data_IF_215469527776
#
_entry.id   IF_215469527776
#
_cell.length_a   1.000
_cell.length_b   1.000
_cell.length_c   1.000
_cell.angle_alpha   90.00
_cell.angle_beta   90.00
_cell.angle_gamma   90.00
#
_symmetry.space_group_name_H-M   'P 1'
#
loop_
_entity.id
_entity.type
_entity.pdbx_description
1 polymer ?
#
# COMPACT_ATOMS: atom_id res chain seq x y z
N UNK A 1 -10.15 7.93 11.34
CA UNK A 1 -11.58 7.67 10.23
C UNK A 1 -12.54 7.52 10.64
N UNK A 2 -13.74 8.69 10.69
CA UNK A 2 -15.34 8.32 10.96
C UNK A 2 -14.97 7.69 9.72
N UNK A 3 -16.80 7.04 10.37
CA UNK A 3 -17.62 6.50 9.22
C UNK A 3 -17.69 5.43 8.30
N UNK A 4 -17.62 4.07 8.48
CA UNK A 4 -17.02 3.06 7.58
C UNK A 4 -16.21 2.24 7.75
N UNK A 5 -16.39 1.10 7.11
CA UNK A 5 -15.72 -0.32 6.87
C UNK A 5 -14.48 0.39 6.80
N UNK A 6 -13.24 -0.95 7.52
CA UNK A 6 -12.10 -0.78 7.77
C UNK A 6 -11.33 -1.90 7.49
N UNK A 7 -10.16 -1.65 6.58
CA UNK A 7 -9.24 -3.39 6.71
C UNK A 7 -8.48 -2.60 7.82
N UNK A 8 -8.28 -4.12 8.58
CA UNK A 8 -7.52 -3.90 9.70
C UNK A 8 -6.27 -5.47 9.81
N UNK A 9 -4.89 -5.32 9.66
CA UNK A 9 -4.56 -6.43 9.92
C UNK A 9 -4.82 -6.79 11.16
N UNK A 10 -5.20 -7.98 11.42
CA UNK A 10 -4.15 -9.11 12.96
C UNK A 10 -3.58 -10.44 12.49
N UNK A 11 -3.21 -10.15 14.16
CA UNK A 11 -1.80 -11.34 13.68
C UNK A 11 -2.35 -12.65 14.54
N UNK A 12 -2.21 -13.91 13.90
CA UNK A 12 -2.75 -15.12 14.62
C UNK A 12 -1.77 -15.61 15.90
N UNK A 13 -2.01 -16.79 16.52
CA UNK A 13 -1.01 -17.46 17.15
C UNK A 13 0.05 -17.87 16.27
N UNK A 14 0.09 -18.22 15.09
CA UNK A 14 0.73 -19.02 13.95
C UNK A 14 1.65 -18.09 13.23
N UNK A 15 1.45 -16.73 13.67
CA UNK A 15 2.55 -15.34 13.34
C UNK A 15 1.78 -15.35 11.89
N UNK A 16 0.87 -15.73 11.14
CA UNK A 16 0.34 -15.51 9.98
C UNK A 16 -0.54 -13.98 10.24
N UNK A 17 -0.09 -13.03 9.14
CA UNK A 17 -1.18 -11.59 9.30
C UNK A 17 -2.44 -11.90 8.23
N UNK A 18 -3.47 -11.68 8.68
CA UNK A 18 -4.92 -11.92 8.17
C UNK A 18 -5.18 -10.04 7.86
N UNK A 19 -6.06 -10.03 6.87
CA UNK A 19 -6.27 -8.76 6.95
C UNK A 19 -7.67 -9.13 7.05
N UNK A 20 -8.45 -8.48 7.78
CA UNK A 20 -9.99 -8.10 7.76
C UNK A 20 -10.51 -7.15 7.46
N UNK A 21 -12.17 -6.89 7.10
CA UNK A 21 -12.78 -5.96 7.06
C UNK A 21 -13.94 -5.83 7.79
N UNK A 22 -13.67 -5.02 8.72
CA UNK A 22 -14.82 -4.44 9.54
C UNK A 22 -15.60 -3.87 9.33
N UNK A 23 -16.73 -3.54 9.54
CA UNK A 23 -17.93 -2.48 9.93
C UNK A 23 -17.52 -1.59 10.80
N UNK A 24 -19.16 -0.54 11.15
CA UNK A 24 -18.61 0.40 11.92
C UNK A 24 -18.37 -0.04 13.55
N UNK A 25 -18.98 -1.04 13.31
CA UNK A 25 -18.61 -1.59 14.83
C UNK A 25 -18.32 -2.45 15.45
N UNK A 26 -17.41 -2.39 14.69
CA UNK A 26 -15.64 -3.11 14.27
C UNK A 26 -16.16 -4.68 14.50
N UNK A 27 -17.42 -4.96 13.70
CA UNK A 27 -16.98 -6.45 13.74
C UNK A 27 -17.18 -6.91 12.24
N UNK A 28 -16.11 -8.22 11.82
CA UNK A 28 -15.73 -8.68 10.44
C UNK A 28 -16.69 -8.96 9.52
N UNK A 29 -17.07 -8.35 8.44
CA UNK A 29 -18.21 -8.36 7.06
C UNK A 29 -17.83 -10.06 6.90
N UNK A 30 -19.07 -10.63 7.35
CA UNK A 30 -18.93 -11.94 6.78
C UNK A 30 -18.68 -12.48 5.11
N UNK A 31 -19.38 -11.77 4.38
CA UNK A 31 -19.51 -12.17 2.99
C UNK A 31 -18.28 -12.18 2.43
N UNK A 32 -17.51 -10.85 2.75
CA UNK A 32 -16.03 -10.63 1.92
C UNK A 32 -14.83 -11.23 2.74
N UNK A 33 -15.18 -11.40 3.93
CA UNK A 33 -14.11 -12.47 4.48
C UNK A 33 -13.93 -13.82 4.52
N UNK A 34 -15.49 -14.48 3.67
CA UNK A 34 -15.56 -15.89 3.68
C UNK A 34 -14.40 -16.21 1.86
N UNK A 35 -15.27 -15.19 1.34
CA UNK A 35 -14.54 -14.61 -0.16
C UNK A 35 -13.51 -14.78 -0.23
N UNK A 36 -12.35 -14.50 0.77
CA UNK A 36 -10.82 -14.18 0.82
C UNK A 36 -10.44 -14.97 1.25
N UNK A 37 -11.16 -15.77 2.03
CA UNK A 37 -10.63 -16.84 2.26
C UNK A 37 -10.61 -18.02 1.81
N UNK A 38 -11.66 -18.48 1.19
CA UNK A 38 -12.14 -19.50 -0.05
C UNK A 38 -11.38 -18.98 -1.12
N UNK A 39 -11.27 -17.57 -2.28
CA UNK A 39 -10.63 -17.63 -3.04
C UNK A 39 -9.34 -16.98 -3.28
N UNK A 40 -9.14 -16.23 -2.07
CA UNK A 40 -7.63 -15.34 -1.99
C UNK A 40 -6.36 -16.19 -1.34
N UNK A 41 -6.74 -16.41 0.22
CA UNK A 41 -6.02 -17.05 0.99
C UNK A 41 -5.67 -18.49 0.51
N UNK A 42 -6.79 -19.37 0.05
CA UNK A 42 -6.59 -21.01 -0.37
C UNK A 42 -5.71 -20.59 -1.75
N UNK A 43 -5.06 -19.45 -2.38
CA UNK A 43 -4.13 -19.46 -3.77
C UNK A 43 -2.87 -19.25 -2.85
N UNK A 44 -2.51 -19.19 -1.88
CA UNK A 44 -1.17 -18.70 -0.99
C UNK A 44 -0.63 -17.18 -1.18
N UNK A 45 -1.94 -16.30 -1.19
CA UNK A 45 -2.06 -15.32 -1.47
C UNK A 45 -1.26 -14.30 -0.89
N UNK A 46 -0.42 -13.54 -0.31
CA UNK A 46 0.21 -12.39 0.69
C UNK A 46 -0.66 -11.24 1.23
N UNK A 47 -0.39 -11.49 2.53
CA UNK A 47 -1.45 -10.30 3.42
C UNK A 47 -1.63 -8.81 2.99
N UNK A 48 -0.55 -8.44 2.32
CA UNK A 48 -0.79 -7.23 1.33
C UNK A 48 -1.99 -7.49 0.20
N UNK A 49 -1.96 -8.56 -0.58
CA UNK A 49 -2.55 -8.40 -1.43
C UNK A 49 -4.14 -8.73 -1.14
N UNK A 50 -4.21 -9.65 -0.36
CA UNK A 50 -5.72 -10.07 0.55
C UNK A 50 -5.92 -8.27 1.13
N UNK A 51 -5.47 -7.36 1.71
CA UNK A 51 -5.82 -6.43 2.02
C UNK A 51 -6.17 -4.87 0.99
N UNK A 52 -5.32 -5.77 -0.52
CA UNK A 52 -5.70 -4.66 -1.43
C UNK A 52 -7.14 -5.46 -1.91
N UNK A 53 -7.69 -6.30 -2.12
CA UNK A 53 -8.98 -7.19 -2.54
C UNK A 53 -10.02 -6.56 -1.52
N UNK A 54 -9.73 -7.12 -0.14
CA UNK A 54 -10.35 -6.70 0.82
C UNK A 54 -11.04 -4.54 1.18
N UNK A 55 -9.94 -4.17 0.48
CA UNK A 55 -10.25 -2.64 -0.08
C UNK A 55 -10.86 -2.45 -0.80
N UNK A 56 -10.74 -2.94 -1.82
CA UNK A 56 -11.67 -3.01 -3.37
C UNK A 56 -13.10 -3.22 -2.45
N UNK A 57 -13.42 -4.33 -2.20
CA UNK A 57 -14.35 -4.96 -1.90
C UNK A 57 -15.36 -3.86 -1.02
N UNK A 58 -14.34 -3.53 0.23
CA UNK A 58 -14.88 -2.10 0.81
C UNK A 58 -15.74 -0.59 -0.13
N UNK A 59 -15.05 -0.52 -1.18
CA UNK A 59 -15.36 0.61 -1.95
C UNK A 59 -16.49 0.27 -2.89
N UNK A 60 -17.23 -0.91 -3.02
CA UNK A 60 -18.12 -2.17 -3.47
C UNK A 60 -19.20 -1.82 -2.22
N UNK A 61 -18.81 -2.20 -0.93
CA UNK A 61 -20.32 -2.14 0.21
C UNK A 61 -20.28 -0.77 0.34
N UNK A 62 -19.15 0.27 -0.13
CA UNK A 62 -19.59 1.62 0.08
C UNK A 62 -20.16 2.52 -0.65
N UNK A 63 -20.17 2.08 -2.33
CA UNK A 63 -21.10 2.03 -3.23
C UNK A 63 -22.14 1.39 -3.11
N UNK A 64 -23.05 0.55 -2.50
CA UNK A 64 -24.01 0.01 -2.10
C UNK A 64 -24.88 0.74 -1.27
N UNK A 65 -24.26 1.05 0.07
CA UNK A 65 -24.66 1.82 0.96
C UNK A 65 -25.12 3.23 -0.03
N UNK A 66 -24.10 3.27 -0.27
CA UNK A 66 -24.61 5.39 -0.99
C UNK A 66 -25.71 5.38 -2.06
N UNK A 67 -25.69 4.19 -3.12
CA UNK A 67 -26.68 4.06 -3.56
C UNK A 67 -28.47 3.77 -3.52
N UNK A 68 -28.28 2.84 -1.56
CA UNK A 68 -28.94 2.67 -1.03
C UNK A 68 -29.52 0.57 -1.84
N UNK A 69 -28.67 0.45 -2.45
CA UNK A 69 -28.80 -0.90 -3.13
C UNK A 69 -29.02 -2.18 -2.43
N UNK A 70 -30.38 -3.01 -1.90
CA UNK A 70 -29.70 -4.14 -1.34
C UNK A 70 -29.73 -4.82 -2.03
N UNK A 71 -28.37 -4.96 -2.40
CA UNK A 71 -27.88 -5.90 -3.05
C UNK A 71 -28.56 -7.74 -2.55
N UNK A 72 -28.03 -7.65 -1.36
CA UNK A 72 -28.44 -9.42 -1.05
C UNK A 72 -30.35 -9.91 -1.21
N UNK A 73 -31.21 -8.77 -1.19
CA UNK A 73 -32.56 -9.15 -1.55
C UNK A 73 -32.65 -9.40 -3.59
N UNK A 74 -31.58 -8.43 -3.61
CA UNK A 74 -31.74 -8.46 -5.37
C UNK A 74 -31.15 -9.87 -5.82
N UNK A 75 -30.08 -10.38 -5.39
CA UNK A 75 -29.65 -11.76 -5.55
C UNK A 75 -30.75 -13.33 -5.41
N UNK A 76 -31.52 -12.58 -3.80
CA UNK A 76 -32.24 -13.71 -3.91
C UNK A 76 -33.52 -13.63 -4.68
N UNK A 77 -33.66 -12.83 -5.71
CA UNK A 77 -34.79 -12.60 -6.74
C UNK A 77 -33.96 -12.84 -7.91
N UNK A 78 -33.36 -13.20 -8.32
CA UNK A 78 -32.23 -13.37 -8.98
C UNK A 78 -31.91 -12.13 -9.92
N UNK A 79 -31.89 -10.99 -9.06
CA UNK A 79 -31.61 -9.69 -10.10
C UNK A 79 -29.88 -9.57 -9.45
N UNK A 80 -29.45 -8.66 -9.96
CA UNK A 80 -28.40 -8.03 -10.38
C UNK A 80 -27.75 -6.39 -10.71
N UNK A 81 -26.54 -6.51 -10.60
CA UNK A 81 -26.39 -4.47 -11.23
C UNK A 81 -26.98 -4.41 -12.36
N UNK A 82 -27.61 -3.28 -12.69
CA UNK A 82 -27.83 -2.85 -14.05
C UNK A 82 -26.83 -2.19 -14.84
N UNK A 83 -27.31 -2.09 -16.10
CA UNK A 83 -25.52 -1.23 -16.71
C UNK A 83 -25.34 0.16 -16.09
N UNK A 84 -26.48 0.73 -16.22
CA UNK A 84 -26.73 2.24 -15.67
C UNK A 84 -25.39 2.00 -13.95
N UNK A 85 -25.94 1.33 -12.97
CA UNK A 85 -25.11 0.88 -11.65
C UNK A 85 -23.66 0.61 -12.18
N UNK A 86 -23.47 -0.53 -13.19
CA UNK A 86 -22.00 -0.83 -13.55
C UNK A 86 -21.33 0.11 -13.44
N UNK A 87 -21.72 1.48 -15.07
CA UNK A 87 -21.11 2.71 -15.29
C UNK A 87 -21.06 3.39 -13.57
N UNK A 88 -21.73 3.82 -13.13
CA UNK A 88 -21.43 4.55 -11.66
C UNK A 88 -20.82 3.88 -11.09
N UNK A 89 -20.88 2.64 -10.84
CA UNK A 89 -19.70 1.86 -10.11
C UNK A 89 -18.30 1.76 -10.49
N UNK A 90 -18.06 1.70 -12.07
CA UNK A 90 -16.16 2.51 -12.37
C UNK A 90 -16.32 3.52 -12.46
N UNK A 91 -17.22 4.91 -12.05
CA UNK A 91 -17.40 6.20 -11.84
C UNK A 91 -16.37 6.25 -10.29
N UNK A 92 -17.43 5.82 -9.40
CA UNK A 92 -17.25 5.76 -7.77
C UNK A 92 -15.81 4.94 -7.45
N UNK A 93 -15.13 3.77 -8.46
CA UNK A 93 -13.80 3.13 -8.15
C UNK A 93 -12.79 4.21 -8.76
N UNK A 94 -12.98 5.25 -9.13
CA UNK A 94 -12.15 6.19 -9.34
C UNK A 94 -11.52 7.53 -8.52
N UNK A 95 -12.84 7.71 -7.23
CA UNK A 95 -12.58 8.76 -6.33
C UNK A 95 -11.62 7.98 -5.00
N UNK A 96 -11.15 9.25 -4.60
CA UNK A 96 -10.37 8.69 -3.63
C UNK A 96 -11.02 7.98 -2.14
N UNK A 97 -10.43 7.03 -1.20
CA UNK A 97 -11.28 6.58 0.17
C UNK A 97 -11.54 8.03 0.61
N UNK A 98 -11.06 9.00 0.72
CA UNK A 98 -11.14 10.47 1.60
C UNK A 98 -12.26 11.03 1.04
N UNK A 99 -12.72 11.25 -0.27
CA UNK A 99 -13.86 11.95 -0.77
C UNK A 99 -14.91 10.91 -0.71
N UNK A 100 -15.31 9.40 -0.40
CA UNK A 100 -16.11 8.56 -0.18
C UNK A 100 -16.40 8.56 1.09
N UNK A 101 -15.41 8.71 2.10
CA UNK A 101 -15.63 8.97 3.29
C UNK A 101 -16.61 10.39 3.49
N UNK A 102 -15.81 11.68 3.02
CA UNK A 102 -16.95 12.42 2.71
C UNK A 102 -18.22 12.55 2.21
N UNK A 103 -18.40 11.98 1.30
CA UNK A 103 -19.77 11.91 0.86
C UNK A 103 -20.49 11.02 1.72
N UNK A 104 -20.19 10.53 2.46
CA UNK A 104 -21.24 9.42 3.41
C UNK A 104 -21.47 10.41 4.65
N UNK A 105 -19.91 11.02 5.11
CA UNK A 105 -20.61 12.13 5.96
C UNK A 105 -21.47 13.48 5.79
N UNK A 106 -21.51 13.60 4.17
CA UNK A 106 -22.21 14.54 4.13
C UNK A 106 -24.14 14.00 4.39
N UNK A 107 -24.51 12.89 4.05
CA UNK A 107 -25.08 11.86 3.45
C UNK A 107 -26.09 12.04 4.88
N UNK A 108 -25.23 11.50 5.76
CA UNK A 108 -25.66 10.95 7.17
C UNK A 108 -25.37 12.32 8.48
N UNK A 109 -25.46 13.63 8.17
CA UNK A 109 -24.90 14.15 8.66
C UNK A 109 -25.52 15.82 8.17
N UNK A 110 -26.60 16.15 6.95
CA UNK A 110 -26.89 17.69 7.14
C UNK A 110 -28.48 16.98 6.94
N UNK A 111 -28.99 18.40 7.29
CA UNK A 111 -30.76 18.65 6.77
C UNK A 111 -30.56 19.09 5.48
N UNK A 112 -31.54 18.98 4.85
CA UNK A 112 -31.42 19.32 3.01
C UNK A 112 -30.83 20.46 3.15
N UNK A 113 -29.52 20.86 3.00
CA UNK A 113 -29.23 22.59 2.60
C UNK A 113 -30.05 23.54 2.09
N UNK A 114 -30.68 24.39 2.52
CA UNK A 114 -31.48 25.45 1.75
C UNK A 114 -30.54 26.06 1.09
N UNK A 115 -30.36 25.75 -0.57
CA UNK A 115 -29.38 26.28 -1.38
C UNK A 115 -29.94 27.73 -1.51
N UNK A 116 -29.12 29.42 -1.13
CA UNK A 116 -29.29 29.75 -1.88
C UNK A 116 -29.67 30.28 -3.36
N UNK A 117 -30.39 31.06 -4.02
CA UNK A 117 -30.41 31.12 -5.23
C UNK A 117 -28.78 31.87 -5.72
N UNK A 118 -28.49 32.46 -5.17
CA UNK A 118 -26.85 33.03 -5.58
C UNK A 118 -26.13 31.74 -5.84
N UNK A 119 -26.13 31.05 -4.94
CA UNK A 119 -25.47 29.67 -5.39
C UNK A 119 -25.64 28.28 -6.31
N UNK A 120 -27.32 28.44 -7.01
CA UNK A 120 -27.48 27.96 -7.64
C UNK A 120 -27.35 28.65 -9.12
N UNK A 121 -27.63 30.06 -9.22
CA UNK A 121 -26.93 30.62 -10.41
C UNK A 121 -25.26 30.41 -10.48
N UNK A 122 -24.32 30.32 -9.68
CA UNK A 122 -23.00 29.96 -10.14
C UNK A 122 -22.81 28.70 -10.64
N UNK A 123 -23.58 27.94 -11.19
CA UNK A 123 -23.35 27.00 -11.39
C UNK A 123 -22.51 25.90 -10.50
N UNK A 124 -22.70 24.00 -11.12
CA UNK A 124 -22.05 23.48 -9.89
C UNK A 124 -20.51 23.96 -10.49
N UNK A 125 -19.63 24.52 -9.64
CA UNK A 125 -18.29 24.41 -9.75
C UNK A 125 -17.84 22.99 -10.24
N UNK A 126 -17.11 22.83 -11.02
CA UNK A 126 -16.75 21.21 -11.67
C UNK A 126 -15.27 21.29 -10.39
N UNK A 127 -15.87 21.36 -9.32
CA UNK A 127 -14.50 20.51 -8.48
C UNK A 127 -13.71 19.35 -9.46
N UNK A 128 -12.73 19.67 -10.01
CA UNK A 128 -11.95 18.58 -10.34
C UNK A 128 -11.54 17.40 -9.28
N UNK A 129 -12.52 16.59 -9.42
CA UNK A 129 -12.40 15.38 -8.23
C UNK A 129 -11.36 14.79 -8.48
N UNK A 130 -10.55 15.02 -7.50
CA UNK A 130 -8.86 14.42 -7.70
C UNK A 130 -9.24 12.59 -7.52
N UNK A 131 -8.78 12.34 -9.01
CA UNK A 131 -8.83 10.76 -8.79
C UNK A 131 -7.49 10.19 -8.89
N UNK A 132 -7.71 8.88 -8.39
CA UNK A 132 -6.97 8.03 -8.32
C UNK A 132 -5.64 7.46 -9.53
N UNK A 133 -4.55 7.08 -9.05
CA UNK A 133 -4.62 6.59 -10.16
C UNK A 133 -5.01 5.26 -11.29
N UNK A 134 -4.50 5.48 -12.35
CA UNK A 134 -5.40 4.25 -13.38
C UNK A 134 -5.70 3.09 -12.62
N UNK A 135 -4.04 2.53 -12.42
CA UNK A 135 -3.86 1.21 -11.67
C UNK A 135 -4.98 0.47 -10.39
N UNK A 136 -5.01 1.52 -9.55
CA UNK A 136 -5.90 1.60 -8.69
C UNK A 136 -7.36 1.41 -8.66
N UNK A 137 -7.87 2.45 -9.83
CA UNK A 137 -8.95 2.20 -10.24
C UNK A 137 -9.28 0.41 -11.16
N UNK A 138 -8.24 0.47 -11.81
CA UNK A 138 -8.22 -1.14 -12.56
C UNK A 138 -7.79 -1.81 -11.49
N UNK A 139 -7.69 -2.24 -10.61
CA UNK A 139 -7.19 -3.50 -9.41
C UNK A 139 -8.85 -3.10 -8.40
N UNK A 140 -9.08 -2.30 -8.29
CA UNK A 140 -10.67 -2.08 -6.97
C UNK A 140 -11.66 -2.74 -8.11
N UNK A 141 -11.83 -2.49 -9.56
CA UNK A 141 -12.88 -2.85 -10.80
C UNK A 141 -12.45 -4.58 -10.86
N UNK A 142 -11.67 -4.86 -10.97
CA UNK A 142 -10.87 -6.57 -11.32
C UNK A 142 -11.36 -7.05 -9.72
N UNK A 143 -10.78 -6.86 -8.47
CA UNK A 143 -11.11 -7.38 -7.44
C UNK A 143 -12.53 -7.43 -7.28
N UNK A 144 -13.46 -6.20 -7.03
CA UNK A 144 -14.64 -6.65 -7.03
C UNK A 144 -15.46 -7.43 -8.27
N UNK A 145 -15.63 -7.38 -9.67
CA UNK A 145 -15.62 -8.28 -10.40
C UNK A 145 -15.10 -9.79 -9.79
N UNK A 146 -14.36 -9.69 -9.34
CA UNK A 146 -14.26 -11.54 -8.78
C UNK A 146 -15.03 -11.83 -7.48
N UNK A 147 -15.12 -10.70 -6.79
CA UNK A 147 -15.85 -10.64 -5.85
C UNK A 147 -17.44 -10.73 -5.91
N UNK A 148 -18.40 -10.48 -7.09
CA UNK A 148 -19.82 -10.28 -7.76
C UNK A 148 -19.88 -12.08 -8.67
N UNK A 149 -18.94 -11.97 -8.83
CA UNK A 149 -18.76 -13.43 -9.61
C UNK A 149 -18.97 -14.32 -9.02
N UNK A 150 -17.81 -14.54 -7.60
CA UNK A 150 -18.01 -15.03 -6.51
C UNK A 150 -19.79 -15.13 -5.28
N UNK A 151 -19.75 -13.97 -5.53
CA UNK A 151 -21.48 -13.83 -5.15
C UNK A 151 -22.33 -14.88 -5.59
N UNK A 152 -22.51 -14.59 -7.01
CA UNK A 152 -23.63 -14.93 -7.77
C UNK A 152 -23.15 -16.53 -7.85
N UNK A 153 -22.29 -17.27 -7.82
CA UNK A 153 -21.60 -18.66 -7.61
C UNK A 153 -22.46 -19.12 -6.08
N UNK A 154 -22.23 -18.77 -5.17
CA UNK A 154 -22.95 -18.56 -3.83
C UNK A 154 -24.61 -18.89 -3.68
N UNK A 155 -24.71 -17.63 -4.45
CA UNK A 155 -26.28 -17.49 -4.68
C UNK A 155 -26.91 -18.86 -5.40
N UNK A 156 -26.44 -19.17 -6.54
CA UNK A 156 -26.66 -19.88 -7.22
C UNK A 156 -27.01 -21.77 -6.58
N UNK A 157 -25.66 -21.56 -5.72
CA UNK A 157 -25.36 -23.07 -4.79
C UNK A 157 -26.43 -23.14 -3.27
N UNK A 158 -27.10 -21.94 -3.69
CA UNK A 158 -28.10 -22.10 -2.17
C UNK A 158 -29.01 -22.85 -2.54
N UNK A 159 -29.58 -23.63 -1.83
CA UNK A 159 -31.16 -24.54 -2.13
C UNK A 159 -31.91 -23.34 -2.24
N UNK A 160 -32.95 -23.15 -2.72
CA UNK A 160 -33.80 -22.44 -3.11
C UNK A 160 -34.15 -21.69 -3.97
N UNK A 161 -33.61 -21.01 -4.95
CA UNK A 161 -33.58 -20.37 -6.29
C UNK A 161 -34.41 -20.94 -7.31
N UNK A 162 -35.25 -20.25 -7.50
CA UNK A 162 -36.27 -20.98 -8.77
C UNK A 162 -34.98 -21.28 -10.03
N UNK A 163 -35.31 -22.44 -10.84
CA UNK A 163 -34.73 -22.76 -12.29
C UNK A 163 -34.55 -21.39 -13.50
N UNK A 164 -35.90 -20.92 -13.42
CA UNK A 164 -35.72 -19.82 -14.29
C UNK A 164 -34.81 -18.74 -13.23
N UNK A 165 -34.81 -18.10 -12.31
CA UNK A 165 -33.90 -17.35 -11.53
C UNK A 165 -32.92 -17.70 -11.74
N UNK A 166 -32.11 -18.82 -11.21
CA UNK A 166 -31.08 -19.49 -11.24
C UNK A 166 -30.32 -18.95 -12.94
N UNK A 167 -30.79 -19.28 -14.06
CA UNK A 167 -30.54 -18.85 -15.13
C UNK A 167 -30.32 -17.66 -15.25
N UNK A 168 -31.30 -16.56 -14.87
CA UNK A 168 -31.42 -15.51 -15.19
C UNK A 168 -30.37 -14.83 -14.58
N UNK A 169 -30.18 -15.04 -13.44
CA UNK A 169 -28.74 -14.28 -12.66
C UNK A 169 -27.48 -15.12 -12.61
N UNK A 170 -27.31 -16.25 -13.50
CA UNK A 170 -25.72 -16.40 -14.03
C UNK A 170 -25.60 -15.66 -15.54
N UNK A 171 -27.28 -15.49 -16.39
CA UNK A 171 -26.34 -14.45 -17.52
C UNK A 171 -25.90 -13.42 -17.16
N UNK A 172 -27.02 -12.49 -16.16
CA UNK A 172 -26.81 -11.16 -15.58
C UNK A 172 -25.63 -11.20 -14.91
N UNK A 173 -24.41 -12.45 -13.98
CA UNK A 173 -23.26 -11.79 -13.41
C UNK A 173 -22.79 -11.84 -14.84
N UNK A 174 -22.67 -13.19 -15.59
CA UNK A 174 -21.61 -12.74 -16.59
C UNK A 174 -21.86 -11.78 -17.33
N UNK A 175 -23.10 -10.67 -17.99
CA UNK A 175 -23.01 -9.38 -18.94
C UNK A 175 -22.10 -8.47 -17.83
N UNK A 176 -22.55 -8.52 -16.60
CA UNK A 176 -22.20 -7.80 -15.58
C UNK A 176 -20.46 -7.52 -15.35
N UNK A 177 -19.87 -9.02 -15.26
CA UNK A 177 -18.64 -8.96 -15.46
C UNK A 177 -17.74 -8.70 -16.54
N UNK A 178 -18.59 -8.95 -18.09
CA UNK A 178 -18.05 -8.37 -19.14
C UNK A 178 -18.15 -6.66 -19.18
N UNK A 179 -19.08 -6.16 -18.90
CA UNK A 179 -19.50 -4.75 -18.77
C UNK A 179 -18.24 -3.87 -17.61
N UNK A 180 -18.11 -4.73 -16.62
CA UNK A 180 -16.82 -3.96 -15.88
C UNK A 180 -15.88 -4.63 -16.24
N UNK A 181 -15.38 -5.44 -17.07
CA UNK A 181 -14.09 -5.50 -18.15
C UNK A 181 -13.35 -4.52 -19.08
N UNK A 182 -14.79 -4.29 -19.57
CA UNK A 182 -14.84 -3.20 -20.83
C UNK A 182 -14.37 -1.53 -20.00
N UNK A 183 -14.76 -1.44 -18.91
CA UNK A 183 -14.53 -0.05 -18.27
C UNK A 183 -13.42 -0.37 -17.05
N UNK A 184 -12.52 -1.52 -17.56
CA UNK A 184 -10.79 -1.16 -16.73
C UNK A 184 -9.80 -0.72 -17.86
N UNK A 185 -9.51 0.22 -16.54
CA UNK A 185 -8.70 1.09 -17.50
C UNK A 185 -6.91 0.79 -17.64
N UNK A 186 -7.38 0.59 -19.66
CA UNK A 186 -6.27 -0.35 -20.18
C UNK A 186 -4.83 0.37 -19.62
N UNK A 187 -3.60 -0.15 -19.38
CA UNK A 187 -2.50 0.14 -19.40
C UNK A 187 -1.92 1.07 -20.12
N UNK A 188 -2.02 2.80 -20.25
CA UNK A 188 -1.46 3.12 -21.65
C UNK A 188 0.11 2.57 -21.55
N UNK A 189 0.65 1.86 -22.40
CA UNK A 189 1.94 1.35 -22.52
C UNK A 189 2.52 2.60 -22.09
N UNK A 190 3.27 2.00 -20.81
CA UNK A 190 4.33 3.20 -20.69
C UNK A 190 5.57 3.96 -21.52
N UNK A 191 5.16 4.71 -21.72
CA UNK A 191 5.95 5.64 -22.73
C UNK A 191 7.29 5.01 -22.77
N UNK A 192 7.71 4.45 -23.58
CA UNK A 192 9.07 4.31 -23.44
C UNK A 192 10.14 5.11 -23.23
N UNK A 193 10.15 6.31 -23.58
CA UNK A 193 10.65 7.49 -22.73
C UNK A 193 10.57 7.71 -21.25
N UNK A 194 9.69 7.21 -20.40
CA UNK A 194 9.58 7.12 -19.24
C UNK A 194 10.61 5.54 -18.55
N UNK A 195 11.40 4.92 -19.29
CA UNK A 195 12.13 3.99 -19.14
C UNK A 195 13.22 4.03 -17.70
N UNK A 196 12.95 3.26 -16.43
CA UNK A 196 13.80 3.83 -15.38
C UNK A 196 15.22 3.85 -15.87
N UNK A 197 15.82 5.05 -15.95
CA UNK A 197 17.11 5.47 -15.96
C UNK A 197 17.70 5.33 -14.89
N UNK A 198 18.71 4.39 -14.26
CA UNK A 198 19.59 4.59 -13.09
C UNK A 198 19.88 5.69 -12.51
N UNK A 199 20.18 6.03 -10.96
CA UNK A 199 20.69 7.01 -10.84
C UNK A 199 22.39 7.47 -11.51
N UNK A 200 22.56 8.92 -12.29
CA UNK A 200 23.74 8.81 -11.98
C UNK A 200 24.48 9.00 -11.48
N UNK A 201 26.65 8.86 -11.78
CA UNK A 201 27.24 8.83 -10.41
C UNK A 201 27.16 9.42 -9.72
N UNK A 202 27.14 11.18 -10.55
CA UNK A 202 27.02 11.91 -10.07
C UNK A 202 25.82 12.08 -8.41
N UNK A 203 24.59 11.96 -9.01
CA UNK A 203 23.61 11.97 -8.36
C UNK A 203 23.70 11.25 -7.11
N UNK A 204 24.47 9.68 -7.00
CA UNK A 204 24.94 8.92 -6.26
C UNK A 204 25.91 9.43 -5.03
N UNK A 205 26.86 9.82 -5.76
CA UNK A 205 28.03 10.92 -4.64
C UNK A 205 26.96 11.86 -4.18
N UNK A 206 25.95 12.75 -4.59
CA UNK A 206 25.54 13.57 -3.60
C UNK A 206 24.64 13.55 -2.63
N UNK A 207 24.27 12.07 -3.15
CA UNK A 207 23.11 11.39 -2.36
C UNK A 207 23.94 11.01 -1.04
N UNK A 208 24.98 9.99 -1.25
CA UNK A 208 26.09 9.93 -0.29
C UNK A 208 26.62 11.01 0.52
N UNK A 209 27.18 11.83 0.26
CA UNK A 209 27.18 13.00 0.62
C UNK A 209 26.38 14.01 1.24
N UNK A 210 25.09 13.59 1.36
CA UNK A 210 24.17 14.46 2.46
C UNK A 210 23.32 13.39 3.30
N UNK A 211 23.45 12.29 2.92
CA UNK A 211 23.29 11.46 3.63
C UNK A 211 24.55 10.75 5.16
N UNK A 212 25.31 11.47 4.81
CA UNK A 212 26.82 11.05 5.97
C UNK A 212 26.46 11.46 7.41
N UNK A 213 26.10 10.54 7.88
CA UNK A 213 25.95 10.58 9.10
C UNK A 213 26.70 12.41 9.84
N UNK A 214 27.65 12.54 9.50
CA UNK A 214 28.28 13.82 9.82
C UNK A 214 27.78 15.38 9.01
N UNK A 215 27.50 15.06 7.89
CA UNK A 215 26.87 15.82 7.37
C UNK A 215 26.09 17.22 7.73
N UNK A 216 26.83 18.38 7.75
CA UNK A 216 25.64 19.52 7.95
C UNK A 216 24.10 19.29 7.31
N UNK A 217 24.40 19.15 6.08
CA UNK A 217 22.97 18.82 4.97
C UNK A 217 22.11 17.66 5.15
N UNK A 218 22.46 17.07 6.38
CA UNK A 218 21.82 15.87 6.88
C UNK A 218 20.67 16.05 7.42
N UNK A 219 19.63 15.45 6.56
CA UNK A 219 18.06 15.65 6.78
C UNK A 219 17.56 15.15 7.99
N UNK A 220 18.29 14.30 9.05
CA UNK A 220 17.98 13.34 10.25
C UNK A 220 18.36 14.29 11.47
N UNK A 221 18.11 14.54 12.04
CA UNK A 221 18.99 15.49 13.34
C UNK A 221 19.34 14.29 14.33
N UNK A 222 18.33 13.26 14.69
CA UNK A 222 18.91 12.11 15.77
C UNK A 222 20.16 11.47 14.96
N UNK A 223 21.10 11.21 15.40
CA UNK A 223 22.49 10.57 15.28
C UNK A 223 22.15 8.96 15.13
N UNK A 224 21.34 8.19 16.16
CA UNK A 224 20.84 6.92 15.64
C UNK A 224 19.82 6.96 14.32
N UNK A 225 19.50 8.31 13.97
CA UNK A 225 18.83 8.32 12.48
C UNK A 225 19.58 7.85 11.23
N UNK A 226 20.44 8.91 11.49
CA UNK A 226 21.59 9.16 10.57
C UNK A 226 22.54 8.11 10.22
N UNK A 227 22.71 7.18 11.00
CA UNK A 227 23.63 5.97 10.93
C UNK A 227 22.91 5.04 10.73
N UNK A 228 21.68 4.82 11.04
CA UNK A 228 20.87 3.73 10.72
C UNK A 228 20.60 3.88 9.21
N UNK A 229 19.90 5.27 8.69
CA UNK A 229 19.33 5.85 7.67
C UNK A 229 20.62 5.91 6.58
N UNK A 230 21.53 5.97 6.40
CA UNK A 230 22.91 6.09 6.34
C UNK A 230 23.10 4.42 5.60
N UNK A 231 23.20 3.72 6.60
CA UNK A 231 23.61 2.25 6.25
C UNK A 231 22.66 1.47 5.57
N UNK A 232 21.11 1.74 5.79
CA UNK A 232 19.83 1.07 5.13
C UNK A 232 20.26 2.00 3.57
N UNK A 233 20.55 3.12 3.36
CA UNK A 233 20.78 3.57 1.91
C UNK A 233 21.81 3.06 0.97
N UNK A 234 23.04 2.76 1.92
CA UNK A 234 23.99 1.78 1.27
C UNK A 234 23.54 0.59 1.21
N UNK A 235 23.08 -0.16 2.08
CA UNK A 235 22.51 -1.32 1.46
C UNK A 235 21.69 -1.92 0.56
N UNK A 236 20.74 -0.85 0.20
CA UNK A 236 19.83 -0.94 -0.70
C UNK A 236 20.25 -0.52 -2.07
N UNK A 237 21.60 0.43 -2.18
CA UNK A 237 22.36 0.48 -3.47
C UNK A 237 23.44 -0.45 -3.93
N UNK A 238 24.20 -0.96 -3.01
CA UNK A 238 25.50 -1.50 -2.85
C UNK A 238 25.23 -2.88 -3.33
N UNK A 239 23.76 -3.32 -2.79
CA UNK A 239 23.31 -5.00 -2.70
C UNK A 239 22.20 -5.06 -3.66
N UNK A 240 21.31 -4.34 -3.95
CA UNK A 240 20.38 -3.96 -5.10
C UNK A 240 19.06 -4.84 -4.52
N UNK A 241 18.99 -4.16 -3.03
CA UNK A 241 18.06 -4.55 -2.36
C UNK A 241 16.58 -4.15 -2.03
N UNK A 242 15.35 -4.57 -2.42
CA UNK A 242 14.27 -3.70 -2.08
C UNK A 242 14.04 -3.94 -0.48
N UNK A 243 13.60 -2.62 -0.36
CA UNK A 243 13.46 -2.31 0.77
C UNK A 243 13.20 -3.40 2.25
N UNK A 244 12.02 -3.94 1.83
CA UNK A 244 11.17 -5.21 2.17
C UNK A 244 12.01 -5.99 2.49
N UNK A 245 13.06 -6.27 1.49
CA UNK A 245 14.26 -7.23 1.64
C UNK A 245 15.42 -6.65 3.06
N UNK A 246 15.85 -5.68 2.87
CA UNK A 246 16.58 -5.04 3.53
C UNK A 246 15.83 -4.92 5.22
N UNK A 247 14.97 -4.47 5.65
CA UNK A 247 14.11 -4.72 6.57
C UNK A 247 13.75 -6.41 6.78
N UNK A 248 13.77 -7.03 6.34
CA UNK A 248 13.53 -8.64 6.56
C UNK A 248 15.22 -9.16 7.34
N UNK A 249 16.06 -8.98 6.83
CA UNK A 249 17.14 -8.99 7.28
C UNK A 249 17.66 -8.88 8.87
N UNK A 250 17.81 -10.22 9.51
CA UNK A 250 18.51 -10.95 11.00
C UNK A 250 19.82 -10.09 11.26
N UNK A 251 20.25 -10.25 12.08
CA UNK A 251 21.95 -10.18 12.48
C UNK A 251 22.66 -11.21 12.35
N UNK A 252 21.56 -12.44 12.63
CA UNK A 252 21.61 -14.19 12.04
C UNK A 252 22.24 -14.05 10.94
N UNK A 253 21.91 -13.31 9.59
CA UNK A 253 21.64 -13.54 8.13
C UNK A 253 23.05 -13.11 7.63
N UNK A 254 24.20 -12.40 8.47
CA UNK A 254 24.92 -11.76 8.13
C UNK A 254 26.68 -12.84 8.56
N UNK A 255 27.33 -13.36 7.84
CA UNK A 255 28.01 -14.46 7.84
C UNK A 255 29.51 -13.75 7.61
N UNK A 256 29.79 -12.63 8.80
CA UNK A 256 31.01 -11.90 8.58
C UNK A 256 32.65 -12.61 8.37
N UNK A 257 32.66 -13.58 8.14
CA UNK A 257 34.41 -14.32 7.94
C UNK A 257 33.58 -14.52 6.37
N UNK A 258 32.69 -14.57 5.88
CA UNK A 258 32.86 -15.17 4.92
C UNK A 258 32.66 -13.32 3.95
N UNK A 259 32.28 -12.79 4.75
CA UNK A 259 31.80 -11.30 4.08
C UNK A 259 30.43 -11.33 2.94
N UNK A 260 29.34 -12.63 3.54
CA UNK A 260 28.03 -12.40 3.39
C UNK A 260 26.85 -12.28 3.65
N UNK A 261 26.06 -12.24 3.10
CA UNK A 261 24.11 -12.07 4.06
C UNK A 261 23.43 -12.53 2.66
N UNK A 262 22.78 -13.51 3.62
CA UNK A 262 21.70 -14.23 3.26
C UNK A 262 19.84 -13.38 3.12
N UNK A 263 19.34 -13.12 1.98
CA UNK A 263 17.97 -12.91 1.82
C UNK A 263 17.06 -13.72 1.86
N UNK A 264 16.51 -13.55 3.13
CA UNK A 264 15.58 -15.12 3.50
C UNK A 264 14.11 -14.41 2.79
N UNK A 265 13.06 -15.39 2.62
CA UNK A 265 11.99 -14.91 2.15
C UNK A 265 11.33 -15.56 3.12
N UNK A 266 10.81 -14.55 4.40
CA UNK A 266 10.10 -14.86 5.86
C UNK A 266 8.70 -14.47 5.40
N UNK A 267 7.91 -15.12 5.38
CA UNK A 267 6.31 -14.67 5.34
C UNK A 267 5.80 -15.29 6.75
N UNK A 268 4.71 -14.48 7.07
CA UNK A 268 4.07 -14.95 8.54
C UNK A 268 5.10 -15.23 9.49
N UNK A 269 6.42 -14.59 9.65
CA UNK A 269 7.08 -14.96 10.85
C UNK A 269 6.58 -14.76 12.17
N UNK A 270 6.63 -15.82 13.03
CA UNK A 270 5.99 -15.10 14.15
C UNK A 270 6.93 -14.58 15.29
N UNK A 271 7.99 -14.53 14.96
CA UNK A 271 8.80 -13.62 15.78
C UNK A 271 8.98 -12.40 15.58
N UNK A 272 8.43 -11.85 14.33
CA UNK A 272 7.94 -10.88 13.59
C UNK A 272 7.11 -10.02 14.35
N UNK A 273 7.69 -8.92 15.57
CA UNK A 273 6.39 -7.79 16.31
C UNK A 273 5.44 -6.93 15.37
N UNK A 274 6.15 -6.97 14.33
CA UNK A 274 5.25 -5.60 13.04
C UNK A 274 4.07 -6.10 12.77
N UNK A 275 3.21 -5.42 12.95
CA UNK A 275 1.80 -5.51 12.38
C UNK A 275 1.90 -5.82 10.88
N UNK A 276 2.71 -5.24 10.45
CA UNK A 276 2.65 -5.16 8.56
C UNK A 276 4.10 -5.51 8.59
N UNK A 277 4.55 -6.68 8.29
CA UNK A 277 5.91 -7.38 8.05
C UNK A 277 6.31 -6.77 6.83
N UNK A 278 7.62 -6.51 6.44
CA UNK A 278 8.28 -6.74 5.77
C UNK A 278 8.08 -7.62 4.18
N UNK A 279 8.07 -7.77 3.18
CA UNK A 279 7.40 -8.90 2.76
C UNK A 279 8.81 -8.71 1.65
N UNK A 280 9.46 -10.46 1.35
CA UNK A 280 10.35 -10.57 0.21
C UNK A 280 9.24 -11.02 -0.73
N UNK A 281 9.62 -10.27 -2.24
CA UNK A 281 8.79 -10.95 -3.39
C UNK A 281 10.19 -11.59 -4.05
N UNK A 282 11.12 -12.15 -4.22
CA UNK A 282 12.15 -13.12 -4.25
C UNK A 282 12.65 -13.90 -4.14
N UNK A 283 13.30 -15.15 -4.47
CA UNK A 283 13.79 -16.29 -4.16
C UNK A 283 14.76 -15.40 -2.99
N UNK A 284 14.78 -16.64 -2.17
CA UNK A 284 16.37 -16.49 -0.93
C UNK A 284 17.36 -16.63 -1.62
N UNK A 285 18.32 -15.92 -1.77
CA UNK A 285 19.75 -15.56 -2.35
C UNK A 285 20.84 -15.26 -1.08
N UNK A 286 21.90 -15.41 -1.68
CA UNK A 286 23.29 -15.08 -0.73
C UNK A 286 23.71 -13.96 -1.89
N UNK A 287 24.02 -12.84 -1.48
CA UNK A 287 25.16 -11.52 -2.10
C UNK A 287 26.46 -11.68 -0.99
N UNK A 288 27.55 -10.96 -1.50
CA UNK A 288 28.73 -10.49 -1.46
C UNK A 288 28.02 -9.71 -0.55
N UNK A 289 28.87 -9.06 0.65
CA UNK A 289 29.22 -8.27 1.39
C UNK A 289 30.18 -7.55 1.17
N UNK A 290 30.55 -6.05 0.72
CA UNK A 290 31.82 -5.83 0.70
C UNK A 290 32.12 -5.30 2.48
N UNK A 291 33.70 -5.47 2.11
CA UNK A 291 34.25 -4.82 3.65
C UNK A 291 34.05 -3.99 4.12
N UNK A 292 34.01 -2.22 3.71
CA UNK A 292 33.51 -1.12 4.04
C UNK A 292 31.93 -1.29 4.85
N UNK A 293 31.11 -2.01 4.13
CA UNK A 293 29.85 -2.08 4.36
C UNK A 293 29.62 -3.26 5.41
N UNK A 294 30.49 -4.19 5.27
CA UNK A 294 30.61 -5.21 6.58
C UNK A 294 30.89 -4.82 7.78
N UNK A 295 31.99 -3.41 7.83
CA UNK A 295 32.64 -3.10 8.95
C UNK A 295 31.67 -2.56 9.44
N UNK A 296 31.07 -1.08 8.69
CA UNK A 296 29.99 -0.05 8.85
C UNK A 296 28.81 -1.08 9.77
N UNK A 297 28.37 -1.78 9.02
CA UNK A 297 27.02 -3.02 9.57
C UNK A 297 27.66 -3.39 10.91
N UNK A 298 28.94 -3.44 11.56
CA UNK A 298 28.92 -4.43 12.59
C UNK A 298 29.25 -3.13 13.81
N UNK A 299 29.67 -1.71 13.26
CA UNK A 299 30.13 -0.39 14.08
C UNK A 299 27.92 -0.56 14.32
N UNK A 300 27.40 0.04 13.66
CA UNK A 300 26.26 0.06 13.91
C UNK A 300 25.40 -1.16 14.70
N UNK A 301 25.55 -2.16 14.48
CA UNK A 301 25.25 -3.31 15.27
C UNK A 301 25.46 -3.56 16.96
N UNK A 302 26.97 -2.97 16.93
CA UNK A 302 27.20 -3.03 18.36
C UNK A 302 27.49 -1.72 18.90
N UNK A 303 27.71 -0.43 18.26
CA UNK A 303 27.42 1.15 19.08
C UNK A 303 25.94 1.84 18.99
N UNK A 304 25.49 1.52 17.80
CA UNK A 304 23.87 2.09 17.92
C UNK A 304 23.16 0.86 17.85
N UNK A 305 22.59 -0.44 17.99
CA UNK A 305 22.06 -1.04 17.62
C UNK A 305 21.57 -1.61 19.52
N UNK A 306 22.85 -1.96 19.69
CA UNK A 306 22.57 -2.08 21.24
C UNK A 306 22.57 -1.44 21.89
N UNK A 307 22.81 -0.30 21.93
CA UNK A 307 22.43 0.90 22.97
C UNK A 307 20.93 0.74 22.90
N UNK A 308 19.79 0.18 22.15
CA UNK A 308 18.65 0.35 22.16
C UNK A 308 17.93 -0.08 23.18
N UNK A 309 16.69 -0.03 23.95
CA UNK A 309 16.23 -0.76 24.64
C UNK A 309 15.56 -2.35 24.66
N UNK A 310 14.73 -1.99 23.46
CA UNK A 310 14.28 -3.56 22.16
C UNK A 310 14.77 -4.22 21.50
N UNK A 311 16.33 -3.81 21.23
CA UNK A 311 16.84 -4.37 19.96
C UNK A 311 17.72 -5.93 20.36
N UNK A 312 17.45 -5.84 21.55
CA UNK A 312 17.98 -7.51 22.26
C UNK A 312 16.65 -8.24 22.28
N UNK A 313 15.34 -8.31 22.17
CA UNK A 313 14.29 -8.65 21.87
C UNK A 313 13.73 -9.15 20.50
N UNK A 314 14.86 -8.93 19.66
CA UNK A 314 14.29 -9.49 18.12
C UNK A 314 15.85 -9.51 17.27
N UNK A 315 15.75 -9.98 16.73
CA UNK A 315 16.98 -10.72 15.42
C UNK A 315 17.07 -9.65 14.52
N UNK A 316 16.37 -8.86 13.91
CA UNK A 316 16.46 -8.17 12.90
C UNK A 316 17.70 -6.81 13.09
N UNK A 317 18.19 -6.25 12.22
CA UNK A 317 19.28 -5.51 11.95
C UNK A 317 18.43 -3.96 11.93
N UNK A 318 17.69 -3.74 11.35
CA UNK A 318 17.30 -2.03 11.48
C UNK A 318 16.28 -1.81 12.22
N UNK A 319 16.92 -1.03 13.14
CA UNK A 319 15.47 -0.61 14.27
C UNK A 319 15.00 0.68 14.66
N UNK A 320 14.26 1.21 15.05
CA UNK A 320 13.52 2.09 15.25
C UNK A 320 14.25 2.72 16.16
N UNK A 321 14.53 4.25 16.31
CA UNK A 321 15.79 4.89 16.58
C UNK A 321 15.45 5.27 18.12
N UNK A 322 14.32 5.34 18.68
CA UNK A 322 13.53 5.65 19.97
C UNK A 322 13.26 3.95 20.69
N UNK A 323 12.80 3.40 20.10
CA UNK A 323 12.38 2.30 21.02
C UNK A 323 13.10 0.92 20.71
N UNK A 324 14.21 0.61 19.72
CA UNK A 324 14.76 -0.04 19.60
C UNK A 324 13.81 -1.42 18.85
N UNK A 325 12.52 -1.10 18.53
CA UNK A 325 11.57 -2.20 17.75
C UNK A 325 11.90 -2.42 16.04
N UNK A 326 11.49 -3.25 15.56
CA UNK A 326 12.31 -3.78 14.02
C UNK A 326 11.86 -2.47 13.69
N UNK A 327 12.29 -2.24 12.12
CA UNK A 327 11.97 -1.04 11.44
C UNK A 327 10.52 -1.13 10.31
N UNK A 328 9.93 -0.21 10.61
CA UNK A 328 8.58 -0.93 9.91
C UNK A 328 8.56 0.09 8.19
N UNK A 329 8.59 -0.29 7.01
CA UNK A 329 8.36 0.50 5.75
C UNK A 329 8.01 2.01 5.73
N UNK A 330 7.04 2.28 7.19
CA UNK A 330 6.49 3.79 7.22
C UNK A 330 7.32 4.72 7.28
N UNK A 331 8.50 4.90 8.00
CA UNK A 331 9.09 5.62 8.11
C UNK A 331 9.58 6.69 6.93
N UNK A 332 10.25 5.48 5.97
CA UNK A 332 11.17 5.83 5.00
C UNK A 332 10.51 6.50 4.46
N UNK A 333 9.20 6.66 3.79
CA UNK A 333 8.49 6.89 2.66
C UNK A 333 7.78 8.66 3.36
N UNK A 334 8.38 8.35 4.41
CA UNK A 334 7.69 10.17 4.54
C UNK A 334 9.43 10.91 4.88
N UNK A 335 10.22 10.29 5.35
CA UNK A 335 11.52 11.20 5.23
C UNK A 335 12.45 11.88 4.33
N UNK A 336 12.14 10.63 3.11
CA UNK A 336 12.43 11.03 1.55
C UNK A 336 11.33 11.94 0.94
N UNK A 337 10.24 11.89 1.17
CA UNK A 337 9.00 13.11 0.95
C UNK A 337 9.84 14.70 1.71
N UNK A 338 9.93 14.51 2.59
CA UNK A 338 10.59 15.89 3.20
C UNK A 338 12.08 16.41 2.40
N UNK A 339 12.71 15.50 1.69
CA UNK A 339 13.72 15.92 1.14
C UNK A 339 13.69 16.56 -0.47
N UNK A 340 12.56 15.73 -0.90
CA UNK A 340 11.95 16.13 -2.31
C UNK A 340 10.76 17.19 -2.25
N UNK A 341 9.99 17.41 -0.88
CA UNK A 341 8.90 19.03 -1.42
C UNK A 341 9.65 20.40 -1.01
N UNK A 342 10.78 20.16 -0.17
CA UNK A 342 11.73 21.66 0.40
C UNK A 342 13.22 21.43 0.20
N UNK A 343 13.58 21.46 -1.31
CA UNK A 343 15.31 21.78 -1.38
C UNK A 343 15.58 22.80 -0.49
N UNK A 344 14.37 24.28 -0.17
CA UNK A 344 15.40 25.33 0.30
C UNK A 344 14.78 25.36 1.55
N UNK A 345 15.16 24.57 2.59
CA UNK A 345 14.88 24.12 3.92
C UNK A 345 16.29 23.51 4.59
N UNK A 346 17.11 23.02 3.53
CA UNK A 346 18.22 22.36 3.84
C UNK A 346 19.69 23.37 3.46
N UNK A 347 19.22 24.55 3.14
CA UNK A 347 20.07 25.61 3.05
C UNK A 347 19.37 26.83 3.31
N UNK A 348 20.28 27.19 4.54
CA UNK A 348 19.71 28.82 5.31
C UNK A 348 20.45 29.96 4.94
N UNK A 349 22.20 29.41 4.54
CA UNK A 349 22.90 30.14 4.17
C UNK A 349 23.91 29.66 2.70
N UNK A 350 22.83 30.13 1.65
CA UNK A 350 23.89 29.57 0.52
C UNK A 350 23.33 30.43 -0.95
N UNK A 351 24.14 31.03 -1.74
CA UNK A 351 23.62 32.38 -2.84
C UNK A 351 22.95 31.35 -3.89
N UNK A 352 21.55 32.11 -4.16
CA UNK A 352 20.82 31.91 -5.32
C UNK A 352 21.88 31.47 -6.32
N UNK A 353 22.41 30.37 -7.20
CA UNK A 353 22.75 29.82 -8.44
C UNK A 353 22.91 28.41 -8.26
N UNK A 354 21.98 27.90 -8.91
CA UNK A 354 22.58 25.93 -9.09
C UNK A 354 21.40 25.35 -8.19
N UNK A 355 19.88 25.25 -8.89
CA UNK A 355 18.56 24.39 -8.58
C UNK A 355 18.09 24.45 -9.83
N UNK A 356 19.03 23.56 -10.67
CA UNK A 356 17.88 22.51 -11.90
C UNK A 356 18.15 21.25 -11.49
N UNK A 357 18.22 21.11 -10.46
CA UNK A 357 17.95 19.13 -9.87
C UNK A 357 16.38 18.34 -9.68
N UNK A 358 15.44 18.56 -10.92
CA UNK A 358 14.41 18.37 -10.88
C UNK A 358 14.20 17.20 -11.29
N UNK A 359 15.65 16.61 -11.57
CA UNK A 359 15.43 14.87 -12.08
C UNK A 359 15.91 14.08 -11.01
N UNK A 360 16.72 14.32 -9.80
CA UNK A 360 17.34 13.49 -8.57
C UNK A 360 15.93 13.48 -8.07
N UNK A 361 15.12 14.62 -7.13
CA UNK A 361 13.86 14.71 -6.11
C UNK A 361 12.82 13.60 -6.86
N UNK A 362 12.37 13.23 -8.37
CA UNK A 362 11.38 12.34 -8.75
C UNK A 362 11.92 11.32 -9.11
N UNK A 363 12.97 10.22 -9.04
CA UNK A 363 13.72 9.56 -9.09
C UNK A 363 13.68 8.97 -7.76
N UNK A 364 14.01 9.42 -6.71
CA UNK A 364 14.43 8.66 -5.35
C UNK A 364 12.75 8.80 -5.22
N UNK A 365 11.60 9.62 -5.43
CA UNK A 365 10.34 9.07 -5.35
C UNK A 365 9.89 7.79 -5.82
N UNK A 366 10.13 7.72 -7.20
CA UNK A 366 9.68 6.70 -8.19
C UNK A 366 10.41 5.57 -8.00
N UNK A 367 11.77 5.39 -7.38
CA UNK A 367 12.94 4.30 -7.11
C UNK A 367 11.94 3.80 -5.42
N UNK A 368 11.43 4.79 -4.35
CA UNK A 368 11.07 4.43 -3.62
C UNK A 368 9.46 3.81 -3.22
N UNK A 369 8.48 4.16 -4.22
CA UNK A 369 7.73 3.62 -4.53
C UNK A 369 7.16 2.10 -5.30
N UNK A 370 8.41 1.72 -6.14
CA UNK A 370 8.65 0.07 -6.02
C UNK A 370 9.74 -0.59 -5.60
N UNK A 371 10.22 0.43 -4.80
CA UNK A 371 11.14 -0.79 -3.84
C UNK A 371 10.38 -1.08 -2.37
#
# INVERSE_FOLDING_TARGET
>A
MPHGYRVKNITLASGERLPVLLDLDGVPVFAPMVFVLAEVRGKNRAANTIAIVLRSVMVFLLFLHLRRIDFESRLIAGEFLSPAEVEDLARFCRLPLTQLAALLEEREGSPPKVLTIEKVRMGPQRVLLAEVAPEVAANRLRYIRMYLQWLAEEALGRHGLAPLSAARLGDLSRRVAEAIDSRIPHRTGGNTLSQREGLSEDSVAELLRIIDPQSPDNPWRDPHTRYRNALLIQWLLNLGLRVGEALGVRVSDIVAYRKEVTIHRRADDPDDPRRYQPQTKTRARILPLGEALLLETQAYILSYRSALPYSKKHPYLFVASRTGQPMSNRPLGGYLRICTKNPHRCSKDSPRTYCDTHGTTHFLRKWMKKA
#
